data_IF_240893508711
#
_entry.id   IF_240893508711
#
_cell.length_a   1.000
_cell.length_b   1.000
_cell.length_c   1.000
_cell.angle_alpha   90.00
_cell.angle_beta   90.00
_cell.angle_gamma   90.00
#
_symmetry.space_group_name_H-M   'P 1'
#
loop_
_entity.id
_entity.type
_entity.pdbx_description
1 polymer ?
#
# COMPACT_ATOMS: atom_id res chain seq x y z
N UNK A 1 10.19 -10.71 -48.36
CA UNK A 1 10.18 -11.78 -47.95
C UNK A 1 10.61 -11.86 -46.12
N UNK A 2 11.51 -11.15 -46.28
CA UNK A 2 12.67 -11.18 -44.84
C UNK A 2 12.48 -10.01 -43.93
N UNK A 3 11.90 -8.87 -44.01
CA UNK A 3 11.40 -7.52 -43.43
C UNK A 3 10.31 -8.07 -42.33
N UNK A 4 9.39 -9.04 -43.37
CA UNK A 4 7.89 -9.16 -42.47
C UNK A 4 8.16 -10.38 -41.32
N UNK A 5 9.29 -11.27 -41.70
CA UNK A 5 9.44 -11.96 -40.92
C UNK A 5 10.27 -11.60 -39.85
N UNK A 6 10.95 -10.64 -39.55
CA UNK A 6 12.17 -9.80 -38.20
C UNK A 6 10.66 -9.29 -37.80
N UNK A 7 9.54 -8.26 -38.02
CA UNK A 7 9.08 -8.30 -37.26
C UNK A 7 7.91 -8.64 -36.80
N UNK A 8 7.43 -10.08 -37.03
CA UNK A 8 6.45 -11.24 -36.70
C UNK A 8 7.94 -11.46 -35.33
N UNK A 9 8.82 -11.74 -35.32
CA UNK A 9 10.20 -12.28 -34.58
C UNK A 9 10.42 -11.19 -32.96
N UNK A 10 10.01 -10.39 -33.17
CA UNK A 10 9.90 -8.89 -31.97
C UNK A 10 8.52 -9.02 -31.19
N UNK A 11 7.50 -9.22 -32.35
CA UNK A 11 5.93 -9.34 -31.76
C UNK A 11 5.76 -10.23 -30.56
N UNK A 12 6.94 -11.64 -30.60
CA UNK A 12 6.83 -12.97 -29.34
C UNK A 12 7.53 -12.50 -28.64
N UNK A 13 8.53 -11.36 -28.76
CA UNK A 13 9.77 -11.58 -27.64
C UNK A 13 8.85 -10.60 -26.12
N UNK A 14 7.97 -10.23 -26.43
CA UNK A 14 7.32 -9.33 -24.97
C UNK A 14 6.84 -10.35 -24.94
N UNK A 15 6.07 -11.66 -24.72
CA UNK A 15 5.11 -12.47 -24.09
C UNK A 15 6.46 -13.85 -23.85
N UNK A 16 7.60 -13.50 -24.23
CA UNK A 16 8.61 -14.24 -23.71
C UNK A 16 9.47 -14.56 -22.66
N UNK A 17 9.22 -13.01 -21.93
CA UNK A 17 9.79 -12.47 -20.86
C UNK A 17 9.05 -12.25 -19.20
N UNK A 18 7.39 -12.49 -19.40
CA UNK A 18 6.94 -12.94 -18.39
C UNK A 18 6.78 -13.84 -17.66
N UNK A 19 7.14 -13.96 -16.72
CA UNK A 19 6.91 -15.28 -16.07
C UNK A 19 5.78 -15.85 -15.45
N UNK A 20 4.90 -14.41 -15.19
CA UNK A 20 3.41 -14.82 -14.69
C UNK A 20 2.25 -14.25 -15.31
N UNK A 21 1.11 -15.10 -15.74
CA UNK A 21 0.48 -14.71 -16.49
C UNK A 21 -1.19 -14.68 -15.78
N UNK A 22 -1.94 -13.73 -16.13
CA UNK A 22 -3.61 -13.95 -15.68
C UNK A 22 -4.23 -13.41 -16.67
N UNK A 23 -5.56 -13.85 -16.50
CA UNK A 23 -6.90 -13.54 -16.93
C UNK A 23 -7.83 -12.59 -16.39
N UNK A 24 -8.50 -11.68 -17.07
CA UNK A 24 -9.25 -10.40 -16.71
C UNK A 24 -10.94 -11.20 -16.59
N UNK A 25 -12.28 -10.93 -16.02
CA UNK A 25 -12.72 -11.38 -16.19
C UNK A 25 -13.99 -10.16 -17.14
N UNK A 26 -14.99 -11.28 -18.03
CA UNK A 26 -15.34 -10.82 -19.35
C UNK A 26 -16.22 -9.56 -18.60
N UNK A 27 -16.01 -7.96 -18.89
CA UNK A 27 -17.03 -6.79 -18.58
C UNK A 27 -18.12 -7.24 -19.32
N UNK A 28 -18.96 -6.61 -18.86
CA UNK A 28 -20.22 -6.32 -19.68
C UNK A 28 -20.91 -5.08 -20.56
N UNK A 29 -19.75 -4.14 -20.10
CA UNK A 29 -20.25 -2.71 -20.49
C UNK A 29 -19.03 -2.38 -20.57
N UNK A 30 -18.60 -0.91 -21.72
CA UNK A 30 -17.24 -0.76 -22.54
C UNK A 30 -16.79 0.78 -21.74
N UNK A 31 -15.92 0.98 -21.09
CA UNK A 31 -15.05 2.15 -20.59
C UNK A 31 -14.06 1.46 -19.29
N UNK A 32 -13.85 2.63 -18.19
CA UNK A 32 -13.20 2.48 -17.34
C UNK A 32 -13.96 1.59 -15.93
N UNK A 33 -12.83 0.55 -16.13
CA UNK A 33 -13.18 -0.74 -14.99
C UNK A 33 -11.93 -0.54 -13.70
N UNK A 34 -12.39 -0.72 -12.46
CA UNK A 34 -11.54 -1.09 -11.58
C UNK A 34 -11.22 -2.13 -11.17
N UNK A 35 -9.70 -2.48 -11.57
CA UNK A 35 -9.37 -3.89 -11.01
C UNK A 35 -8.59 -3.97 -9.95
N UNK A 36 -9.00 -4.79 -8.86
CA UNK A 36 -8.28 -5.09 -7.50
C UNK A 36 -7.15 -6.04 -7.80
N UNK A 37 -6.20 -6.10 -7.44
CA UNK A 37 -5.22 -6.65 -7.53
C UNK A 37 -4.88 -7.41 -6.49
N UNK A 38 -5.13 -9.42 -6.80
CA UNK A 38 -4.59 -9.93 -5.91
C UNK A 38 -3.32 -10.11 -4.89
N UNK A 39 -3.36 -10.46 -4.11
CA UNK A 39 -2.37 -10.93 -2.98
C UNK A 39 -0.95 -11.60 -4.01
N UNK A 40 -1.59 -12.37 -4.72
CA UNK A 40 -1.09 -13.09 -5.79
C UNK A 40 -0.03 -12.56 -6.82
N UNK A 41 -1.19 -12.09 -7.67
CA UNK A 41 0.10 -10.43 -8.47
C UNK A 41 0.93 -9.99 -7.72
N UNK A 42 0.35 -9.18 -7.03
CA UNK A 42 1.56 -8.64 -5.74
C UNK A 42 2.61 -8.83 -5.90
N UNK A 43 2.49 -10.41 -4.99
CA UNK A 43 3.77 -11.63 -5.04
C UNK A 43 4.64 -11.54 -5.97
N UNK A 44 4.42 -11.78 -7.20
CA UNK A 44 5.24 -12.22 -8.67
C UNK A 44 5.67 -10.94 -9.18
N UNK A 45 4.98 -9.69 -9.05
CA UNK A 45 5.81 -8.18 -9.49
C UNK A 45 6.86 -7.74 -8.80
N UNK A 46 6.98 -7.29 -9.49
CA UNK A 46 8.18 -5.27 -8.71
C UNK A 46 7.31 -5.35 -7.56
N UNK A 47 8.16 -4.32 -6.59
CA UNK A 47 7.37 -4.21 -5.55
C UNK A 47 6.48 -2.70 -6.11
N UNK A 48 7.09 -2.11 -7.05
CA UNK A 48 6.62 -0.75 -7.19
C UNK A 48 5.71 -0.96 -8.86
N UNK A 49 5.24 -2.51 -9.09
CA UNK A 49 4.37 -2.94 -10.47
C UNK A 49 4.90 -2.45 -11.46
N UNK A 50 6.25 -1.88 -11.43
CA UNK A 50 6.69 -1.86 -13.36
C UNK A 50 6.76 -2.47 -14.17
N UNK A 51 6.52 -3.93 -13.20
CA UNK A 51 6.82 -5.31 -14.57
C UNK A 51 5.39 -6.15 -14.76
N UNK A 52 4.45 -4.89 -14.33
CA UNK A 52 2.75 -5.26 -14.53
C UNK A 52 2.37 -4.89 -15.89
N UNK A 53 1.89 -5.75 -16.67
CA UNK A 53 1.10 -5.36 -17.77
C UNK A 53 -0.36 -5.65 -18.17
N UNK A 54 -1.04 -5.11 -18.86
CA UNK A 54 -2.47 -5.65 -19.46
C UNK A 54 -2.35 -5.57 -21.30
N UNK A 55 -2.88 -6.30 -21.27
CA UNK A 55 -2.75 -7.11 -23.02
C UNK A 55 -4.40 -7.58 -23.21
N UNK A 56 -4.24 -7.10 -24.28
CA UNK A 56 -6.24 -7.32 -25.30
C UNK A 56 -5.69 -9.02 -25.90
N UNK A 57 -6.58 -9.58 -26.11
CA UNK A 57 -6.39 -10.47 -26.85
C UNK A 57 -5.82 -10.68 -28.36
N UNK A 58 -5.03 -9.31 -28.55
CA UNK A 58 -4.63 -8.91 -30.01
C UNK A 58 -2.87 -8.93 -29.54
N UNK A 59 -2.64 -8.80 -28.42
CA UNK A 59 -1.32 -8.82 -27.42
C UNK A 59 -1.32 -7.28 -27.26
N UNK A 60 -1.95 -6.34 -27.73
CA UNK A 60 -1.51 -4.79 -27.57
C UNK A 60 -2.24 -3.94 -26.06
N UNK A 61 -0.80 -3.38 -25.75
CA UNK A 61 -0.70 -3.17 -24.37
C UNK A 61 -2.08 -1.96 -23.91
N UNK A 62 -2.95 -2.18 -23.01
CA UNK A 62 -3.99 -1.51 -22.68
C UNK A 62 -3.62 -0.74 -21.85
N UNK A 63 -3.17 0.84 -21.53
CA UNK A 63 -3.07 1.90 -20.87
C UNK A 63 -4.57 1.49 -19.49
N UNK A 64 -3.13 1.62 -18.12
CA UNK A 64 -3.98 1.58 -17.04
C UNK A 64 -3.20 2.83 -16.09
N UNK A 65 -4.30 3.23 -15.01
CA UNK A 65 -3.76 3.90 -13.71
C UNK A 65 -3.47 2.61 -12.48
N UNK A 66 -2.53 3.48 -11.89
CA UNK A 66 -2.37 2.45 -10.66
C UNK A 66 -3.03 3.22 -9.66
N UNK A 67 -3.95 2.72 -8.67
CA UNK A 67 -5.00 3.47 -7.85
C UNK A 67 -3.86 2.54 -6.05
N UNK A 68 -3.23 3.68 -5.80
CA UNK A 68 -2.78 3.31 -4.09
C UNK A 68 -3.68 4.05 -2.93
N UNK A 69 -3.88 3.85 -2.29
CA UNK A 69 -4.79 4.61 -1.02
C UNK A 69 -3.48 4.74 0.03
N UNK A 70 -2.67 5.88 -0.53
CA UNK A 70 -1.47 5.90 0.10
C UNK A 70 -1.49 6.71 1.50
N UNK A 71 -2.47 6.93 2.06
CA UNK A 71 -2.92 8.05 3.43
C UNK A 71 -4.62 7.91 4.08
N UNK A 72 -4.83 7.20 4.96
CA UNK A 72 -6.06 7.93 5.71
C UNK A 72 -6.10 8.98 5.23
N UNK A 73 -7.09 9.12 3.82
CA UNK A 73 -7.76 10.22 3.59
C UNK A 73 -8.84 10.46 4.79
N UNK A 74 -8.37 12.00 6.04
CA UNK A 74 -9.11 12.53 6.72
C UNK A 74 -10.17 13.59 5.55
N UNK A 75 -11.17 12.88 5.20
CA UNK A 75 -11.93 13.84 4.51
C UNK A 75 -13.11 14.44 5.61
N UNK A 76 -12.95 15.57 5.38
CA UNK A 76 -13.76 16.54 6.55
C UNK A 76 -15.16 16.40 5.90
N UNK A 77 -16.10 15.64 5.89
CA UNK A 77 -17.40 16.23 5.69
C UNK A 77 -18.57 17.18 6.72
N UNK A 78 -18.61 18.19 5.92
CA UNK A 78 -19.78 18.85 7.23
C UNK A 78 -21.01 18.50 7.54
N UNK A 79 -21.09 17.96 9.02
CA UNK A 79 -22.49 17.56 9.14
C UNK A 79 -23.24 18.66 9.74
N UNK A 80 -24.61 19.09 8.99
CA UNK A 80 -25.32 19.99 9.19
C UNK A 80 -26.49 19.70 10.71
N UNK A 81 -26.51 20.82 11.73
CA UNK A 81 -27.63 21.48 12.81
C UNK A 81 -28.64 21.15 12.14
N UNK A 82 -29.40 20.54 12.93
CA UNK A 82 -31.16 21.28 12.13
C UNK A 82 -31.09 22.44 12.95
N UNK A 83 -31.64 23.83 12.20
CA UNK A 83 -31.66 24.88 12.53
C UNK A 83 -33.25 24.73 12.81
N UNK A 84 -33.55 25.59 14.39
CA UNK A 84 -35.02 25.15 15.04
C UNK A 84 -35.60 26.68 14.36
N UNK A 85 -35.19 27.42 14.60
CA UNK A 85 -35.43 28.80 14.59
C UNK A 85 -34.56 29.83 14.36
N UNK A 86 -35.03 30.91 13.84
CA UNK A 86 -33.99 32.24 13.17
C UNK A 86 -34.77 33.48 13.20
N UNK A 87 -34.52 34.28 14.31
CA UNK A 87 -35.36 35.68 14.58
C UNK A 87 -34.31 36.87 14.68
N UNK A 88 -34.24 38.14 13.54
CA UNK A 88 -33.46 38.86 13.55
C UNK A 88 -34.30 39.96 13.89
N UNK A 89 -33.49 40.68 15.26
CA UNK A 89 -34.29 42.50 15.59
C UNK A 89 -33.40 43.15 14.85
N UNK A 90 -33.60 44.07 13.89
CA UNK A 90 -33.08 45.01 13.64
C UNK A 90 -32.67 46.43 14.65
N UNK A 91 -31.35 46.42 14.51
CA UNK A 91 -30.22 47.21 14.93
C UNK A 91 -30.05 46.57 16.69
N UNK A 92 -30.39 45.59 16.60
CA UNK A 92 -30.44 45.11 18.27
C UNK A 92 -29.57 43.58 18.06
N UNK A 93 -29.95 42.09 17.72
CA UNK A 93 -29.32 40.89 17.21
C UNK A 93 -30.30 40.38 16.47
N UNK A 94 -29.34 39.04 16.26
CA UNK A 94 -29.70 38.28 15.90
C UNK A 94 -29.56 37.10 16.55
N UNK A 95 -30.77 35.89 16.86
CA UNK A 95 -30.79 34.58 17.72
C UNK A 95 -31.16 33.77 16.65
N UNK A 96 -30.34 32.39 16.97
CA UNK A 96 -30.04 31.28 15.69
C UNK A 96 -30.33 30.40 17.01
N UNK A 97 -31.44 29.55 16.70
CA UNK A 97 -31.84 28.22 17.96
C UNK A 97 -31.38 27.06 17.06
N UNK A 98 -30.75 25.49 17.66
CA UNK A 98 -30.48 24.89 16.41
C UNK A 98 -30.12 23.40 17.66
N UNK A 99 -30.62 22.46 16.96
CA UNK A 99 -30.52 21.08 18.14
C UNK A 99 -29.11 20.85 18.07
N UNK A 100 -28.48 19.67 19.11
CA UNK A 100 -27.18 19.29 19.33
C UNK A 100 -27.30 17.92 18.60
N UNK A 101 -26.59 17.23 17.80
CA UNK A 101 -27.36 16.31 17.60
C UNK A 101 -26.15 15.04 18.11
N UNK A 102 -25.18 15.80 18.71
CA UNK A 102 -24.45 14.98 19.69
C UNK A 102 -24.28 15.00 20.90
N UNK A 103 -24.07 13.79 22.07
CA UNK A 103 -23.87 13.16 23.23
C UNK A 103 -23.20 14.38 24.19
N UNK A 104 -22.09 14.90 23.70
CA UNK A 104 -21.66 16.21 24.04
C UNK A 104 -20.62 16.86 22.85
N UNK A 105 -20.64 18.51 22.89
CA UNK A 105 -19.79 18.92 21.80
C UNK A 105 -18.71 20.33 22.67
N UNK A 106 -17.60 20.66 22.25
CA UNK A 106 -16.59 22.11 22.63
C UNK A 106 -16.54 22.58 21.48
N UNK A 107 -17.11 22.93 20.28
CA UNK A 107 -17.42 23.40 19.35
C UNK A 107 -18.34 23.30 18.42
N UNK A 108 -18.55 24.43 17.64
CA UNK A 108 -19.86 24.15 16.42
C UNK A 108 -18.90 25.14 15.61
N UNK A 109 -19.48 25.43 13.93
CA UNK A 109 -18.90 25.53 12.80
C UNK A 109 -20.16 26.54 12.48
N UNK A 110 -19.82 27.55 12.04
CA UNK A 110 -20.88 27.99 11.36
C UNK A 110 -19.82 28.13 9.80
N UNK A 111 -21.24 28.35 9.00
CA UNK A 111 -20.69 28.64 7.42
C UNK A 111 -21.35 29.75 7.05
N UNK A 112 -20.33 30.80 6.68
CA UNK A 112 -21.12 32.06 6.46
C UNK A 112 -21.28 32.85 5.25
N UNK A 113 -21.68 33.61 5.11
CA UNK A 113 -21.64 34.23 3.55
C UNK A 113 -20.57 35.21 3.76
N UNK A 114 -19.84 35.52 2.62
CA UNK A 114 -18.18 36.21 2.53
C UNK A 114 -18.58 37.48 3.03
N UNK A 115 -17.94 37.95 3.92
CA UNK A 115 -18.19 39.64 4.23
C UNK A 115 -17.11 40.01 5.23
N UNK A 116 -17.16 40.89 4.90
CA UNK A 116 -15.71 42.17 5.74
C UNK A 116 -16.52 42.95 7.07
N UNK A 117 -16.92 42.28 7.93
CA UNK A 117 -17.49 42.27 9.51
C UNK A 117 -16.99 41.42 10.30
N UNK A 118 -17.02 42.50 11.90
CA UNK A 118 -17.25 41.96 12.42
C UNK A 118 -17.73 41.75 13.58
N UNK A 119 -18.39 40.86 14.40
CA UNK A 119 -19.47 40.53 15.49
C UNK A 119 -19.22 40.27 16.72
N UNK A 120 -19.96 40.71 17.62
CA UNK A 120 -19.57 39.63 19.09
C UNK A 120 -21.12 39.13 18.94
N UNK A 121 -20.70 37.81 19.48
CA UNK A 121 -21.64 36.63 20.12
C UNK A 121 -21.49 36.09 21.37
N UNK A 122 -22.89 35.57 21.94
CA UNK A 122 -22.84 34.84 22.65
C UNK A 122 -23.35 33.46 22.71
N UNK A 123 -23.70 32.61 23.27
CA UNK A 123 -24.02 30.92 23.32
C UNK A 123 -24.48 30.86 24.68
N UNK A 124 -25.69 29.84 24.23
CA UNK A 124 -26.00 29.57 25.51
C UNK A 124 -26.86 28.52 25.19
N UNK A 125 -27.10 27.20 26.29
CA UNK A 125 -27.24 25.80 26.15
C UNK A 125 -29.05 25.92 26.76
N UNK A 126 -29.64 24.59 26.29
CA UNK A 126 -31.39 24.52 26.90
C UNK A 126 -31.36 22.78 26.82
N UNK A 127 -31.87 22.10 27.36
CA UNK A 127 -32.63 20.94 27.11
C UNK A 127 -34.28 21.30 27.19
N UNK A 128 -34.88 22.22 27.42
CA UNK A 128 -36.23 22.26 27.32
C UNK A 128 -36.72 23.39 26.24
N UNK A 129 -35.99 24.13 25.10
CA UNK A 129 -36.01 25.69 24.63
C UNK A 129 -36.35 26.70 25.81
N UNK A 130 -37.03 26.36 26.82
CA UNK A 130 -37.35 27.35 28.38
C UNK A 130 -36.30 28.00 28.99
N UNK A 131 -36.04 27.10 29.31
CA UNK A 131 -34.75 27.89 30.60
C UNK A 131 -33.06 27.47 29.56
N UNK A 132 -32.24 28.33 29.81
CA UNK A 132 -31.04 28.72 28.87
C UNK A 132 -30.00 29.30 29.89
N UNK A 133 -28.85 28.67 30.13
CA UNK A 133 -27.75 28.96 30.61
C UNK A 133 -26.65 29.15 29.84
N UNK A 134 -25.99 30.28 30.22
CA UNK A 134 -24.38 30.79 29.31
C UNK A 134 -23.48 29.65 29.37
N UNK A 135 -22.98 29.87 28.20
CA UNK A 135 -22.09 29.22 27.66
C UNK A 135 -20.32 29.75 26.91
N UNK A 136 -20.83 30.99 26.51
CA UNK A 136 -19.85 31.74 25.63
C UNK A 136 -20.42 33.23 26.19
N UNK A 137 -19.88 34.29 26.43
CA UNK A 137 -20.24 35.38 26.80
C UNK A 137 -19.41 36.46 25.84
N UNK A 138 -20.25 37.30 25.21
CA UNK A 138 -19.41 38.49 24.38
C UNK A 138 -18.27 38.59 23.78
N UNK A 139 -18.12 36.75 23.11
CA UNK A 139 -16.93 36.50 22.06
C UNK A 139 -17.18 37.38 20.84
N UNK A 140 -15.72 37.79 20.18
CA UNK A 140 -15.79 38.25 18.89
C UNK A 140 -15.62 37.18 17.64
N UNK A 141 -16.57 37.10 16.73
CA UNK A 141 -16.45 36.82 15.35
C UNK A 141 -15.91 37.60 14.71
N UNK A 142 -14.94 37.50 13.67
CA UNK A 142 -13.98 37.91 12.78
C UNK A 142 -13.60 36.97 12.02
N UNK A 143 -12.60 37.92 10.25
CA UNK A 143 -12.56 37.46 9.39
C UNK A 143 -13.00 36.60 8.99
N UNK A 144 -13.97 37.42 8.26
CA UNK A 144 -15.14 36.57 8.35
C UNK A 144 -15.34 36.53 6.03
N UNK A 145 -14.67 37.32 6.07
CA UNK A 145 -13.26 37.33 4.49
C UNK A 145 -12.64 36.49 4.01
N UNK A 146 -13.05 35.92 2.52
CA UNK A 146 -12.02 35.18 1.73
C UNK A 146 -12.00 34.89 0.46
N UNK A 147 -10.78 35.53 -0.31
CA UNK A 147 -10.74 35.73 -1.36
C UNK A 147 -11.25 34.59 -2.44
N UNK A 148 -11.47 33.75 -2.19
CA UNK A 148 -11.23 32.33 -3.28
C UNK A 148 -12.81 32.07 -3.14
N UNK A 149 -13.60 31.88 -1.83
CA UNK A 149 -14.95 31.58 -1.60
C UNK A 149 -16.08 32.16 -1.29
N UNK A 150 -17.17 32.16 -1.61
CA UNK A 150 -18.36 32.96 -1.74
C UNK A 150 -18.63 32.66 -0.04
N UNK A 151 -18.39 31.57 0.77
CA UNK A 151 -18.53 31.47 2.01
C UNK A 151 -17.42 31.09 3.13
N UNK A 152 -17.61 31.76 4.34
CA UNK A 152 -16.37 31.11 5.18
C UNK A 152 -16.83 29.98 6.54
N UNK A 153 -16.14 29.23 6.52
CA UNK A 153 -16.39 28.42 7.93
C UNK A 153 -15.36 28.80 8.95
N UNK A 154 -16.44 29.25 10.17
CA UNK A 154 -15.94 29.72 11.73
C UNK A 154 -16.18 28.85 12.82
N UNK A 155 -15.13 28.41 13.16
CA UNK A 155 -15.16 27.74 14.46
C UNK A 155 -15.40 28.63 15.22
N UNK A 156 -16.71 28.07 16.27
CA UNK A 156 -16.96 29.25 17.60
C UNK A 156 -16.71 27.64 18.65
N UNK A 157 -15.96 27.69 19.66
CA UNK A 157 -15.43 27.41 20.62
C UNK A 157 -16.24 27.26 21.86
N UNK A 158 -16.60 26.24 22.79
CA UNK A 158 -17.65 26.73 23.90
C UNK A 158 -17.00 25.60 25.25
N UNK A 159 -17.66 25.56 26.21
CA UNK A 159 -17.38 24.82 27.38
C UNK A 159 -18.10 23.48 26.62
N UNK A 160 -17.11 22.22 26.94
CA UNK A 160 -17.57 21.14 26.58
C UNK A 160 -19.39 20.34 27.42
N UNK A 161 -20.11 20.64 26.92
CA UNK A 161 -21.44 20.33 27.47
C UNK A 161 -22.74 19.50 26.63
N UNK A 162 -23.69 18.97 27.17
CA UNK A 162 -24.41 18.01 26.35
C UNK A 162 -25.99 18.32 26.52
N UNK A 163 -26.26 19.95 26.32
CA UNK A 163 -27.41 20.51 25.99
C UNK A 163 -27.49 20.16 25.00
N UNK A 164 -29.12 19.89 24.62
CA UNK A 164 -29.81 18.93 23.37
C UNK A 164 -29.96 20.87 22.51
N UNK A 165 -30.30 21.57 23.14
CA UNK A 165 -30.54 22.80 22.07
C UNK A 165 -29.53 24.01 22.29
N UNK A 166 -28.90 25.00 21.37
CA UNK A 166 -28.18 25.98 21.23
C UNK A 166 -28.91 26.98 20.92
N UNK A 167 -28.06 28.14 21.24
CA UNK A 167 -28.87 29.39 21.04
C UNK A 167 -27.87 30.71 20.49
N UNK A 168 -27.44 30.78 19.35
CA UNK A 168 -26.28 31.69 19.54
C UNK A 168 -27.30 32.91 19.09
N UNK A 169 -27.01 34.17 20.24
CA UNK A 169 -27.07 35.56 19.78
C UNK A 169 -25.65 36.35 19.36
N UNK A 170 -26.43 37.17 18.25
CA UNK A 170 -25.08 37.34 17.13
C UNK A 170 -25.55 39.23 17.66
N UNK A 171 -24.68 39.87 18.12
CA UNK A 171 -24.88 41.09 18.41
C UNK A 171 -24.92 42.54 16.97
N UNK A 172 -26.01 42.67 15.98
CA UNK A 172 -26.33 43.20 15.12
C UNK A 172 -26.70 45.15 15.77
N UNK A 173 -25.97 45.58 16.58
CA UNK A 173 -26.30 47.22 17.16
C UNK A 173 -25.27 48.21 16.64
N UNK A 174 -24.06 47.83 16.07
CA UNK A 174 -22.88 48.80 15.22
C UNK A 174 -22.69 48.13 13.82
N UNK A 175 -23.80 46.96 13.41
CA UNK A 175 -23.43 46.28 12.32
C UNK A 175 -24.50 45.63 11.82
N UNK A 176 -24.91 45.57 10.55
CA UNK A 176 -25.69 45.13 9.60
C UNK A 176 -25.78 43.44 9.94
N UNK A 177 -27.05 42.84 10.14
CA UNK A 177 -26.82 40.86 10.33
C UNK A 177 -26.40 40.71 9.40
N UNK A 178 -25.33 39.46 9.81
CA UNK A 178 -24.74 38.48 8.65
C UNK A 178 -25.62 37.36 8.43
N UNK A 179 -25.20 37.10 6.81
CA UNK A 179 -25.98 36.04 6.93
C UNK A 179 -25.21 34.29 6.84
N UNK A 180 -25.92 33.73 8.28
CA UNK A 180 -25.29 32.12 8.21
C UNK A 180 -25.98 30.93 7.37
N UNK A 181 -25.41 30.54 7.13
CA UNK A 181 -25.81 29.62 5.62
C UNK A 181 -26.30 27.88 6.40
N UNK A 182 -25.14 27.80 6.84
CA UNK A 182 -25.32 26.63 7.87
C UNK A 182 -24.89 26.58 9.20
N UNK A 183 -24.77 25.54 10.41
CA UNK A 183 -24.10 25.36 11.63
C UNK A 183 -23.84 24.04 11.21
N UNK A 184 -23.07 23.65 11.79
CA UNK A 184 -23.13 21.94 12.25
C UNK A 184 -21.21 21.69 12.55
N UNK A 185 -20.12 20.76 12.66
CA UNK A 185 -19.70 20.12 13.03
C UNK A 185 -19.18 19.46 11.66
N UNK A 186 -17.80 19.64 11.44
CA UNK A 186 -16.74 19.00 10.93
C UNK A 186 -16.38 17.66 10.95
N UNK A 187 -16.67 16.52 10.11
CA UNK A 187 -16.80 14.89 10.96
C UNK A 187 -15.62 14.63 9.82
N UNK A 188 -14.68 14.36 10.22
CA UNK A 188 -13.28 13.47 10.20
C UNK A 188 -13.83 12.27 9.81
N UNK A 189 -14.15 11.42 8.48
CA UNK A 189 -14.34 10.26 8.20
C UNK A 189 -13.08 9.82 8.37
N UNK A 190 -12.18 8.87 8.92
CA UNK A 190 -10.93 8.24 8.71
C UNK A 190 -11.20 7.29 7.99
N UNK A 191 -11.69 7.51 6.44
CA UNK A 191 -11.66 6.47 5.94
C UNK A 191 -10.54 5.44 5.80
N UNK A 192 -10.04 4.07 6.76
CA UNK A 192 -9.68 3.37 7.11
C UNK A 192 -8.79 2.75 5.84
N UNK A 193 -7.41 2.54 5.50
CA UNK A 193 -6.72 1.69 4.04
C UNK A 193 -7.63 0.21 4.09
N UNK A 194 -8.15 0.38 3.07
CA UNK A 194 -8.45 -0.97 2.62
C UNK A 194 -7.28 -2.43 2.72
N UNK A 195 -7.48 -2.91 3.26
CA UNK A 195 -6.16 -4.26 3.51
C UNK A 195 -6.75 -5.60 2.91
N UNK A 196 -6.14 -6.62 2.54
CA UNK A 196 -6.12 -7.84 1.99
C UNK A 196 -5.59 -8.53 2.88
N UNK A 197 -5.96 -10.16 3.51
CA UNK A 197 -5.46 -10.67 4.64
C UNK A 197 -4.32 -11.66 3.45
N UNK A 198 -3.12 -11.69 3.98
CA UNK A 198 -2.13 -12.92 3.18
C UNK A 198 -2.19 -13.88 3.99
N UNK A 199 -1.77 -14.81 3.44
CA UNK A 199 -1.79 -16.20 4.38
C UNK A 199 -0.04 -16.83 4.71
N UNK A 200 0.63 -16.84 5.59
CA UNK A 200 1.54 -17.20 5.84
C UNK A 200 1.59 -18.94 5.85
N UNK A 201 3.11 -19.72 4.92
CA UNK A 201 2.98 -20.93 4.79
C UNK A 201 2.87 -21.60 6.16
N UNK A 202 4.34 -21.38 6.74
CA UNK A 202 4.37 -21.38 8.33
C UNK A 202 4.71 -20.05 8.95
N UNK A 203 4.21 -19.97 10.49
CA UNK A 203 4.50 -19.53 11.67
C UNK A 203 5.40 -20.74 12.78
N UNK A 204 6.55 -20.17 13.09
CA UNK A 204 7.13 -21.26 14.22
C UNK A 204 7.04 -20.01 15.25
N UNK A 205 7.01 -20.42 16.74
CA UNK A 205 7.42 -19.82 17.51
C UNK A 205 8.27 -20.37 18.54
N UNK A 206 9.75 -19.82 18.95
CA UNK A 206 10.44 -20.39 19.68
C UNK A 206 11.14 -19.34 21.10
N UNK A 207 10.46 -20.27 21.84
CA UNK A 207 10.66 -19.13 23.17
C UNK A 207 12.38 -19.38 23.69
N UNK A 208 12.97 -18.13 23.89
CA UNK A 208 14.58 -18.19 24.30
C UNK A 208 14.76 -17.95 25.58
N UNK A 209 14.66 -18.57 26.85
CA UNK A 209 14.46 -17.79 28.24
C UNK A 209 16.10 -17.99 28.33
N UNK A 210 16.80 -17.96 27.47
CA UNK A 210 18.41 -17.81 28.50
C UNK A 210 18.76 -16.20 28.01
N UNK A 211 18.29 -15.61 26.79
CA UNK A 211 17.84 -14.49 26.33
C UNK A 211 16.74 -13.69 26.57
N UNK A 212 15.79 -13.79 27.34
CA UNK A 212 14.35 -13.31 27.92
C UNK A 212 13.62 -12.89 26.45
N UNK A 213 13.50 -13.44 25.47
CA UNK A 213 13.25 -13.53 24.50
C UNK A 213 11.89 -14.71 23.95
N UNK A 214 10.74 -14.30 23.01
CA UNK A 214 10.27 -14.93 22.37
C UNK A 214 10.69 -14.47 20.62
N UNK A 215 10.86 -15.57 20.18
CA UNK A 215 11.08 -15.25 18.39
C UNK A 215 10.17 -16.22 17.65
N UNK A 216 9.03 -15.44 16.63
CA UNK A 216 8.52 -15.86 15.71
C UNK A 216 9.34 -15.72 14.54
N UNK A 217 9.33 -16.97 13.87
CA UNK A 217 9.87 -17.01 12.38
C UNK A 217 8.65 -16.91 11.48
N UNK A 218 8.35 -16.56 10.61
CA UNK A 218 7.14 -16.17 9.54
C UNK A 218 8.17 -16.50 8.24
N UNK A 219 7.03 -17.68 8.07
CA UNK A 219 7.58 -18.25 6.39
C UNK A 219 6.34 -18.48 5.03
N UNK A 220 6.25 -17.14 4.23
CA UNK A 220 5.65 -17.44 2.41
C UNK A 220 5.73 -18.51 1.57
N UNK A 221 5.10 -18.79 0.90
CA UNK A 221 5.55 -19.89 -0.26
C UNK A 221 6.79 -18.69 -1.46
N UNK A 222 6.33 -17.52 -1.29
CA UNK A 222 6.48 -16.36 -2.11
C UNK A 222 6.80 -15.43 -1.67
N UNK A 223 8.29 -14.44 -1.97
CA UNK A 223 7.71 -13.08 -1.47
C UNK A 223 6.67 -12.48 -1.53
N UNK A 224 6.29 -11.70 -0.25
CA UNK A 224 4.95 -11.23 0.12
C UNK A 224 4.93 -10.08 0.61
N UNK A 225 4.19 -8.98 -0.13
CA UNK A 225 4.37 -7.66 0.41
C UNK A 225 3.49 -7.71 1.79
N UNK A 226 3.94 -7.50 3.18
CA UNK A 226 3.13 -7.18 4.57
C UNK A 226 3.05 -5.76 4.73
N UNK A 227 1.95 -4.82 4.87
CA UNK A 227 1.63 -3.81 5.37
C UNK A 227 0.97 -3.31 6.66
N UNK A 228 0.40 -4.56 7.35
CA UNK A 228 -0.04 -4.68 8.58
C UNK A 228 -0.17 -6.19 8.91
N UNK A 229 0.36 -6.45 10.57
CA UNK A 229 0.01 -7.66 11.05
C UNK A 229 -0.66 -7.64 12.92
N UNK A 230 -1.41 -7.88 12.70
CA UNK A 230 -2.72 -8.17 13.93
C UNK A 230 -2.14 -9.58 15.00
N UNK A 231 -2.16 -9.68 15.69
CA UNK A 231 -1.94 -10.57 17.17
C UNK A 231 -3.17 -10.51 18.05
N UNK A 232 -3.65 -11.88 17.72
CA UNK A 232 -4.65 -11.98 18.94
C UNK A 232 -4.03 -12.88 20.26
N UNK A 233 -3.69 -12.47 21.17
CA UNK A 233 -2.80 -12.41 22.12
C UNK A 233 -4.00 -13.30 23.79
N UNK A 234 -4.09 -13.89 24.25
CA UNK A 234 -5.09 -14.56 25.17
C UNK A 234 -4.13 -15.26 26.33
N UNK A 235 -3.34 -14.81 27.01
CA UNK A 235 -2.41 -14.72 27.91
C UNK A 235 -0.97 -14.12 27.88
N UNK A 236 -0.99 -13.86 29.18
CA UNK A 236 -1.56 -13.51 30.40
C UNK A 236 -2.17 -12.18 30.31
N UNK A 237 -3.43 -11.79 30.71
CA UNK A 237 -4.56 -10.62 30.76
C UNK A 237 -3.98 -9.39 30.54
N UNK A 238 -2.57 -9.01 31.36
CA UNK A 238 -2.01 -8.12 31.18
C UNK A 238 -0.68 -7.67 30.95
N UNK A 239 -0.42 -7.27 29.83
CA UNK A 239 0.93 -6.90 29.02
C UNK A 239 1.45 -5.78 28.44
N UNK A 240 2.48 -5.79 28.54
CA UNK A 240 2.91 -4.64 27.81
C UNK A 240 4.46 -5.00 27.39
N UNK A 241 5.26 -5.45 26.02
CA UNK A 241 6.09 -6.24 25.53
C UNK A 241 6.55 -5.48 24.26
N UNK A 242 7.67 -4.89 24.32
CA UNK A 242 8.68 -4.48 23.30
C UNK A 242 8.83 -5.26 21.77
N UNK A 243 8.38 -5.45 20.63
CA UNK A 243 8.38 -6.23 19.63
C UNK A 243 9.49 -5.60 18.71
N UNK A 244 10.43 -6.32 18.20
CA UNK A 244 11.01 -6.14 16.60
C UNK A 244 10.88 -7.04 15.42
N UNK A 245 10.68 -6.71 14.06
CA UNK A 245 10.50 -7.14 13.19
C UNK A 245 12.12 -7.25 12.65
N UNK A 246 12.54 -8.17 12.18
CA UNK A 246 13.94 -8.09 11.78
C UNK A 246 14.44 -9.00 10.61
N UNK A 247 15.31 -8.88 9.44
CA UNK A 247 15.05 -9.57 8.68
C UNK A 247 16.99 -10.13 8.09
N UNK A 248 17.13 -11.08 7.89
CA UNK A 248 18.75 -11.62 7.71
C UNK A 248 19.23 -11.34 6.23
N UNK A 249 19.78 -9.81 6.39
CA UNK A 249 20.83 -9.72 4.77
C UNK A 249 22.52 -9.96 4.88
N UNK A 250 22.46 -10.35 3.22
CA UNK A 250 23.89 -10.44 2.97
C UNK A 250 24.45 -9.25 2.80
N UNK A 251 25.77 -9.50 3.87
CA UNK A 251 26.90 -8.01 2.90
C UNK A 251 27.56 -7.95 1.50
N UNK A 252 26.90 -7.15 0.90
CA UNK A 252 27.38 -7.22 -0.23
C UNK A 252 29.40 -7.31 -0.56
N UNK A 253 29.85 -7.83 -1.33
CA UNK A 253 31.30 -8.80 -0.64
C UNK A 253 32.34 -8.51 -1.84
N UNK A 254 33.07 -8.05 -1.02
CA UNK A 254 34.93 -8.38 -1.24
C UNK A 254 34.90 -9.39 -0.45
N UNK A 255 34.81 -10.02 0.86
CA UNK A 255 35.09 -10.90 1.48
C UNK A 255 33.30 -11.77 1.70
N UNK A 256 33.85 -12.76 2.40
CA UNK A 256 32.52 -14.21 2.08
C UNK A 256 31.32 -13.58 3.65
N UNK A 257 30.13 -13.03 2.74
CA UNK A 257 29.47 -12.28 2.97
C UNK A 257 28.65 -13.01 4.25
N UNK A 258 28.84 -12.00 5.80
CA UNK A 258 27.89 -12.88 7.26
C UNK A 258 26.58 -12.47 6.99
N UNK A 259 25.89 -13.25 7.04
CA UNK A 259 24.55 -12.82 7.24
C UNK A 259 24.37 -12.23 9.11
N UNK A 260 23.75 -10.73 8.95
CA UNK A 260 23.02 -10.28 10.11
C UNK A 260 21.94 -10.28 10.07
N UNK A 261 21.17 -9.77 11.24
CA UNK A 261 20.14 -9.23 11.20
C UNK A 261 20.07 -7.54 11.03
N UNK A 262 19.05 -7.52 10.44
CA UNK A 262 18.74 -5.77 10.18
C UNK A 262 16.80 -5.68 10.50
N UNK A 263 17.48 -4.63 11.63
CA UNK A 263 16.15 -4.25 12.30
C UNK A 263 14.83 -3.48 11.21
N UNK A 264 13.99 -4.10 10.65
CA UNK A 264 13.22 -3.26 9.84
C UNK A 264 11.72 -2.55 10.76
N UNK A 265 11.21 -2.79 11.72
CA UNK A 265 10.52 -2.23 12.13
C UNK A 265 10.26 -2.58 13.86
N UNK A 266 9.53 -1.65 14.89
CA UNK A 266 9.44 -2.27 16.34
C UNK A 266 7.76 -1.31 16.79
N UNK A 267 7.47 -2.32 17.48
CA UNK A 267 6.29 -2.07 17.77
C UNK A 267 5.89 -2.29 19.26
N UNK A 268 5.16 -1.55 19.99
CA UNK A 268 4.58 -2.04 21.61
C UNK A 268 3.53 -3.25 21.37
N UNK A 269 3.38 -4.51 21.77
CA UNK A 269 2.20 -5.61 22.04
C UNK A 269 1.50 -4.73 23.78
N UNK A 270 0.27 -4.28 23.64
CA UNK A 270 -0.21 -4.23 24.88
C UNK A 270 -1.32 -4.33 24.96
N UNK A 271 -2.05 -4.96 26.29
CA UNK A 271 -3.48 -5.38 27.18
C UNK A 271 -4.81 -4.02 26.60
N UNK A 272 -4.39 -3.02 26.53
CA UNK A 272 -5.22 -2.10 26.33
C UNK A 272 -5.50 -1.33 25.29
N UNK A 273 -4.79 -2.19 24.24
CA UNK A 273 -4.81 -1.80 22.48
C UNK A 273 -4.77 -2.32 22.21
N UNK A 274 -5.82 -2.62 20.80
CA UNK A 274 -5.90 -3.58 19.75
C UNK A 274 -4.08 -3.34 19.05
N UNK A 275 -4.30 -4.86 19.21
CA UNK A 275 -2.48 -5.64 18.91
C UNK A 275 -2.60 -5.67 17.53
N UNK A 276 -2.53 -4.43 16.49
CA UNK A 276 -2.98 -3.85 15.11
C UNK A 276 -1.77 -3.58 15.13
N UNK A 277 -1.02 -3.75 13.89
CA UNK A 277 -0.19 -2.78 13.62
C UNK A 277 0.40 -2.65 11.93
N UNK A 278 0.16 -1.40 11.62
CA UNK A 278 0.52 -1.24 10.20
C UNK A 278 1.90 -0.69 10.44
N UNK A 279 2.69 -1.11 9.26
CA UNK A 279 3.96 -1.18 8.92
C UNK A 279 4.72 -0.74 7.66
N UNK A 280 6.04 -0.04 7.73
CA UNK A 280 6.40 0.29 6.30
C UNK A 280 6.35 -1.36 5.42
N UNK A 281 6.13 -0.91 4.00
CA UNK A 281 6.22 -2.47 3.35
C UNK A 281 7.01 -2.60 3.30
N UNK A 282 6.71 -4.16 3.30
CA UNK A 282 8.08 -5.38 3.94
C UNK A 282 7.89 -5.78 2.57
N UNK A 283 8.19 -6.21 1.91
CA UNK A 283 8.66 -7.42 0.36
C UNK A 283 9.30 -8.42 0.56
N UNK A 284 9.28 -9.42 1.61
CA UNK A 284 10.04 -10.50 2.11
C UNK A 284 9.26 -12.07 1.93
N UNK A 285 9.86 -13.30 1.69
CA UNK A 285 9.72 -14.54 1.65
C UNK A 285 9.86 -14.81 3.55
N UNK A 286 10.62 -14.34 4.29
CA UNK A 286 10.77 -15.03 5.66
C UNK A 286 11.16 -13.41 6.00
N UNK A 287 10.66 -13.38 7.55
CA UNK A 287 11.19 -12.25 8.33
C UNK A 287 10.89 -13.07 10.18
N UNK A 288 11.47 -12.05 10.97
CA UNK A 288 11.74 -12.53 12.19
C UNK A 288 10.34 -11.69 13.09
N UNK A 289 9.93 -11.77 14.16
CA UNK A 289 9.41 -10.97 15.13
C UNK A 289 9.94 -11.34 16.39
N UNK A 290 10.68 -10.36 17.44
CA UNK A 290 11.15 -10.74 18.58
C UNK A 290 10.27 -10.24 19.72
N UNK A 291 10.06 -10.60 20.50
CA UNK A 291 9.78 -10.33 21.20
C UNK A 291 10.01 -9.86 22.88
N UNK A 292 10.67 -8.81 23.41
CA UNK A 292 11.26 -9.27 24.58
C UNK A 292 10.53 -9.12 26.15
N UNK A 293 10.58 -10.50 26.60
CA UNK A 293 9.60 -11.05 27.68
C UNK A 293 10.31 -10.51 29.07
N UNK A 294 11.88 -10.07 28.99
CA UNK A 294 12.10 -9.45 30.29
C UNK A 294 11.97 -10.41 31.44
N UNK A 295 11.66 -10.23 32.27
CA UNK A 295 11.44 -11.55 33.63
C UNK A 295 9.88 -11.92 33.71
N UNK A 296 9.13 -12.02 32.59
CA UNK A 296 8.14 -12.15 32.56
C UNK A 296 8.08 -13.33 31.54
N UNK A 297 6.72 -14.39 31.77
CA UNK A 297 6.57 -15.64 31.03
C UNK A 297 6.37 -15.21 29.44
N UNK A 298 6.58 -16.09 28.54
CA UNK A 298 6.19 -15.52 27.50
C UNK A 298 4.32 -15.37 27.06
N UNK A 299 4.55 -14.32 25.68
CA UNK A 299 2.94 -14.29 25.72
C UNK A 299 2.16 -15.78 24.88
N UNK A 300 1.04 -16.22 25.01
CA UNK A 300 0.51 -16.99 24.54
C UNK A 300 -0.82 -16.57 23.39
N UNK A 301 0.39 -16.56 21.95
CA UNK A 301 -0.29 -15.68 20.77
C UNK A 301 -0.94 -17.33 20.02
N UNK A 302 -2.40 -16.66 19.84
CA UNK A 302 -3.50 -17.85 19.45
C UNK A 302 -3.47 -17.39 18.06
N UNK A 303 -3.26 -16.22 17.45
CA UNK A 303 -3.28 -15.94 15.71
C UNK A 303 -2.36 -14.81 15.51
N UNK A 304 -1.25 -15.10 14.51
CA UNK A 304 -0.66 -13.84 13.83
C UNK A 304 -2.00 -13.83 12.52
N UNK A 305 -1.71 -12.43 11.81
CA UNK A 305 -2.55 -12.48 10.78
C UNK A 305 -1.35 -11.53 10.13
N UNK A 306 -1.36 -11.38 8.93
CA UNK A 306 -0.75 -10.40 7.88
C UNK A 306 -1.73 -9.84 6.65
N UNK A 307 -1.74 -8.92 6.54
CA UNK A 307 -2.08 -8.02 5.63
C UNK A 307 -1.51 -7.46 4.64
N UNK A 308 -1.57 -7.28 3.11
CA UNK A 308 -1.23 -5.71 2.85
C UNK A 308 -2.21 -4.63 2.13
N UNK A 309 -1.74 -3.75 1.77
CA UNK A 309 -2.49 -2.45 1.59
C UNK A 309 -2.76 -3.20 0.22
N UNK A 310 -4.47 -2.84 -0.26
CA UNK A 310 -5.40 -3.17 -1.34
C UNK A 310 -4.85 -1.98 -2.71
N UNK A 311 -4.44 -2.60 -3.45
CA UNK A 311 -3.96 -1.68 -4.68
C UNK A 311 -5.20 -2.63 -5.86
N UNK A 312 -5.38 -1.23 -6.75
CA UNK A 312 -6.29 -1.52 -7.48
C UNK A 312 -5.81 -0.43 -9.21
N UNK A 313 -5.92 -1.38 -9.95
CA UNK A 313 -5.74 -0.35 -11.65
C UNK A 313 -7.01 -0.29 -12.20
N UNK A 314 -6.75 0.91 -13.05
CA UNK A 314 -8.11 1.44 -13.97
C UNK A 314 -7.85 1.12 -15.23
N UNK A 315 -8.78 0.88 -15.90
CA UNK A 315 -8.30 0.21 -17.37
C UNK A 315 -9.45 0.61 -18.15
N UNK A 316 -9.55 0.99 -19.45
CA UNK A 316 -10.49 0.84 -20.19
C UNK A 316 -10.15 -0.40 -20.68
N UNK A 317 -11.60 -0.89 -20.63
CA UNK A 317 -11.97 -2.53 -21.02
C UNK A 317 -13.23 -2.21 -22.03
N UNK A 318 -13.37 -3.19 -23.20
CA UNK A 318 -14.50 -3.73 -23.62
C UNK A 318 -14.86 -4.75 -23.73
N UNK A 319 -16.25 -4.61 -23.50
CA UNK A 319 -17.28 -5.73 -23.48
C UNK A 319 -17.00 -6.78 -24.58
N UNK A 320 -16.64 -8.35 -24.11
CA UNK A 320 -16.97 -9.66 -24.43
C UNK A 320 -15.06 -9.12 -25.44
N UNK A 321 -14.52 -8.34 -25.19
CA UNK A 321 -13.13 -8.39 -25.16
C UNK A 321 -11.84 -9.17 -23.66
N UNK A 322 -10.81 -10.05 -24.65
CA UNK A 322 -10.40 -10.80 -23.73
C UNK A 322 -9.07 -10.48 -23.25
N UNK A 323 -8.60 -9.86 -22.09
CA UNK A 323 -7.45 -9.61 -21.15
C UNK A 323 -6.76 -10.52 -21.06
N UNK A 324 -5.21 -10.26 -20.54
CA UNK A 324 -4.48 -11.03 -20.47
C UNK A 324 -3.92 -10.05 -19.63
N UNK A 325 -3.07 -10.37 -17.99
CA UNK A 325 -2.46 -9.77 -17.00
C UNK A 325 -0.91 -10.58 -17.59
N UNK A 326 0.86 -9.70 -17.63
CA UNK A 326 1.56 -10.23 -17.97
C UNK A 326 2.23 -9.72 -16.30
N UNK A 327 3.19 -10.38 -15.74
CA UNK A 327 4.22 -9.90 -14.60
C UNK A 327 5.30 -10.65 -14.40
N UNK A 328 6.46 -10.37 -13.89
CA UNK A 328 7.02 -11.02 -13.41
C UNK A 328 8.45 -11.09 -14.28
N UNK A 329 8.61 -9.89 -14.57
CA UNK A 329 9.61 -9.50 -16.19
C UNK A 329 10.42 -8.56 -15.28
N UNK A 330 11.87 -8.81 -14.85
CA UNK A 330 12.96 -7.93 -13.80
C UNK A 330 13.63 -6.69 -15.07
N UNK A 331 13.75 -7.09 -15.94
CA UNK A 331 13.87 -5.90 -16.96
C UNK A 331 13.00 -4.74 -17.09
N UNK A 332 11.80 -4.83 -16.95
CA UNK A 332 10.44 -3.84 -17.38
C UNK A 332 10.81 -2.54 -16.08
N UNK A 333 10.48 -1.55 -16.85
CA UNK A 333 10.20 -0.32 -16.11
C UNK A 333 8.56 0.24 -15.60
N UNK A 334 8.25 0.58 -15.27
CA UNK A 334 7.09 1.50 -15.28
C UNK A 334 6.53 2.32 -16.74
N UNK A 335 5.22 2.04 -16.66
CA UNK A 335 4.90 2.13 -17.97
C UNK A 335 4.27 3.81 -17.86
N UNK A 336 4.88 4.32 -18.87
CA UNK A 336 3.98 6.13 -18.88
C UNK A 336 3.04 6.31 -19.57
N UNK A 337 1.98 6.20 -19.50
CA UNK A 337 0.46 6.63 -20.21
C UNK A 337 -0.10 7.94 -19.32
N UNK A 338 -0.72 8.45 -20.68
CA UNK A 338 -1.40 9.87 -21.11
C UNK A 338 -2.56 9.94 -19.89
N UNK A 339 -3.43 8.80 -19.74
CA UNK A 339 -4.52 8.01 -18.76
C UNK A 339 -3.78 8.63 -16.89
N UNK A 340 -2.75 8.52 -17.12
CA UNK A 340 -2.36 9.23 -15.86
C UNK A 340 -2.61 10.28 -15.22
N UNK A 341 -2.75 11.08 -16.39
CA UNK A 341 -2.71 12.86 -16.41
C UNK A 341 -4.22 12.97 -16.11
N UNK A 342 -5.45 12.00 -16.19
CA UNK A 342 -6.84 12.41 -15.70
C UNK A 342 -7.14 11.47 -14.31
N UNK A 343 -6.60 11.24 -13.97
CA UNK A 343 -6.31 10.17 -12.70
C UNK A 343 -7.69 11.16 -11.70
N UNK A 344 -7.58 12.57 -11.37
CA UNK A 344 -8.12 13.58 -10.70
C UNK A 344 -9.71 13.65 -11.49
N UNK A 345 -10.14 13.65 -13.03
CA UNK A 345 -11.25 13.70 -13.12
C UNK A 345 -11.84 12.50 -13.46
N UNK A 346 -11.18 11.18 -13.02
CA UNK A 346 -12.17 9.82 -13.08
C UNK A 346 -13.07 9.74 -11.95
N UNK A 347 -14.38 9.51 -12.18
CA UNK A 347 -15.53 8.96 -10.99
C UNK A 347 -15.21 7.62 -9.95
N UNK A 348 -15.23 8.32 -9.01
CA UNK A 348 -15.10 6.92 -7.97
C UNK A 348 -15.81 5.53 -7.99
N UNK A 349 -16.93 6.08 -8.57
CA UNK A 349 -17.81 4.68 -8.88
C UNK A 349 -17.63 4.06 -9.68
N UNK A 350 -16.78 2.61 -10.25
CA UNK A 350 -16.38 2.48 -11.58
C UNK A 350 -16.98 1.20 -11.09
N UNK A 351 -17.33 0.42 -12.66
CA UNK A 351 -17.64 -1.20 -12.56
C UNK A 351 -16.59 -1.98 -12.02
N UNK A 352 -16.34 -3.08 -11.35
CA UNK A 352 -15.33 -3.71 -11.00
C UNK A 352 -15.43 -4.95 -11.91
N UNK A 353 -13.91 -5.54 -12.36
CA UNK A 353 -13.49 -6.52 -12.90
C UNK A 353 -12.45 -7.37 -11.97
N UNK A 354 -12.59 -8.70 -12.08
CA UNK A 354 -12.03 -9.52 -11.56
C UNK A 354 -10.94 -10.31 -11.98
N UNK A 355 -9.89 -10.76 -11.54
CA UNK A 355 -8.21 -11.60 -11.78
C UNK A 355 -8.47 -12.93 -11.08
N UNK A 356 -8.47 -13.60 -12.65
CA UNK A 356 -8.63 -15.19 -12.30
C UNK A 356 -7.25 -15.49 -13.49
N UNK A 357 -7.49 -17.16 -13.00
CA UNK A 357 -7.12 -17.99 -13.49
C UNK A 357 -5.12 -17.67 -14.03
N UNK A 358 -4.52 -17.47 -12.76
CA UNK A 358 -2.96 -16.97 -12.36
C UNK A 358 -2.26 -18.15 -12.23
N UNK A 359 -1.61 -18.21 -13.48
CA UNK A 359 -0.44 -18.99 -13.83
C UNK A 359 1.38 -18.59 -13.79
N UNK A 360 1.60 -19.24 -13.36
CA UNK A 360 3.67 -19.12 -13.16
C UNK A 360 3.79 -20.18 -14.22
N UNK A 361 4.31 -19.65 -15.64
CA UNK A 361 5.37 -20.24 -16.23
C UNK A 361 6.78 -20.73 -15.80
N UNK A 362 6.46 -21.92 -15.39
CA UNK A 362 7.87 -22.81 -14.53
C UNK A 362 8.63 -22.61 -15.95
N UNK A 363 9.54 -22.09 -15.80
CA UNK A 363 10.65 -22.14 -17.15
C UNK A 363 11.72 -23.36 -16.18
N UNK A 364 11.39 -24.90 -16.58
CA UNK A 364 11.91 -25.89 -16.38
C UNK A 364 13.30 -25.26 -16.66
N UNK A 365 14.55 -24.93 -16.26
CA UNK A 365 15.64 -24.20 -16.41
C UNK A 365 16.11 -25.24 -17.06
N UNK A 366 16.18 -26.03 -18.16
CA UNK A 366 17.14 -26.71 -18.90
C UNK A 366 18.51 -26.37 -18.23
N UNK A 367 18.82 -26.73 -17.40
CA UNK A 367 20.23 -26.74 -16.86
C UNK A 367 21.17 -26.86 -18.16
N UNK A 368 21.35 -26.27 -18.92
CA UNK A 368 22.91 -26.51 -19.74
C UNK A 368 23.61 -26.61 -18.78
N UNK A 369 23.79 -28.16 -18.36
CA UNK A 369 24.97 -28.39 -17.59
C UNK A 369 25.99 -27.61 -18.52
N UNK A 370 26.46 -26.85 -17.87
CA UNK A 370 27.87 -26.39 -18.13
C UNK A 370 28.52 -27.18 -18.19
N UNK A 371 28.92 -27.45 -19.26
CA UNK A 371 29.97 -28.72 -19.36
C UNK A 371 31.72 -28.33 -19.09
N UNK A 372 31.87 -29.07 -17.68
CA UNK A 372 33.41 -28.21 -17.34
C UNK A 372 34.29 -27.83 -18.40
N UNK A 373 35.03 -27.01 -17.98
CA UNK A 373 36.24 -26.80 -19.30
C UNK A 373 36.85 -27.78 -20.33
N UNK A 374 36.76 -28.66 -19.29
CA UNK A 374 37.39 -29.93 -19.40
C UNK A 374 36.94 -31.28 -20.31
N UNK A 375 35.28 -31.08 -20.26
CA UNK A 375 34.23 -32.08 -21.03
C UNK A 375 33.85 -31.32 -22.67
N UNK A 376 34.63 -29.89 -22.81
CA UNK A 376 34.16 -29.34 -23.77
C UNK A 376 35.06 -30.03 -24.90
N UNK A 377 34.33 -30.42 -26.13
CA UNK A 377 34.75 -30.90 -27.51
C UNK A 377 36.50 -30.60 -28.03
N UNK A 378 36.67 -29.28 -27.92
CA UNK A 378 37.88 -28.51 -28.58
C UNK A 378 38.95 -29.13 -27.33
N UNK A 379 38.25 -29.39 -26.27
CA UNK A 379 39.65 -29.49 -25.49
C UNK A 379 39.99 -30.98 -25.66
N UNK A 380 39.08 -31.87 -25.36
CA UNK A 380 39.49 -33.23 -26.18
C UNK A 380 40.46 -33.21 -27.22
N UNK A 381 40.03 -32.23 -28.19
CA UNK A 381 41.25 -32.12 -29.54
C UNK A 381 42.43 -31.86 -29.81
N UNK A 382 42.44 -30.76 -28.43
CA UNK A 382 43.59 -30.08 -27.77
C UNK A 382 44.39 -31.55 -27.61
N UNK A 383 44.13 -31.89 -26.75
CA UNK A 383 44.96 -33.27 -25.59
C UNK A 383 45.09 -34.36 -26.92
N UNK A 384 44.39 -34.72 -27.90
CA UNK A 384 44.31 -35.23 -29.41
C UNK A 384 45.72 -34.85 -29.73
N UNK A 385 45.87 -33.42 -30.02
CA UNK A 385 47.15 -32.88 -31.03
C UNK A 385 48.10 -33.73 -30.07
N UNK A 386 48.23 -32.96 -28.89
CA UNK A 386 49.07 -33.07 -28.12
C UNK A 386 49.87 -34.28 -28.00
N UNK A 387 48.87 -35.78 -27.80
CA UNK A 387 49.21 -36.78 -27.87
C UNK A 387 50.39 -37.30 -29.23
N UNK A 388 50.00 -37.05 -30.10
CA UNK A 388 50.10 -37.26 -31.65
C UNK A 388 51.48 -36.44 -31.99
N UNK A 389 51.63 -35.24 -31.50
CA UNK A 389 52.98 -34.32 -31.03
C UNK A 389 54.06 -35.14 -30.34
N UNK A 390 53.56 -35.92 -29.48
CA UNK A 390 54.77 -37.13 -28.47
C UNK A 390 55.25 -38.06 -29.23
N UNK A 391 53.75 -38.52 -30.04
CA UNK A 391 54.03 -39.88 -30.64
C UNK A 391 54.94 -39.63 -31.94
N UNK A 392 54.65 -38.76 -32.43
CA UNK A 392 55.84 -38.16 -33.72
C UNK A 392 57.22 -38.02 -33.14
N UNK A 393 57.07 -37.40 -32.16
CA UNK A 393 58.36 -37.38 -31.73
C UNK A 393 59.27 -38.84 -31.50
N UNK A 394 58.46 -39.38 -30.62
CA UNK A 394 59.35 -40.60 -30.04
C UNK A 394 59.39 -42.07 -31.28
N UNK A 395 58.95 -41.77 -31.76
CA UNK A 395 58.72 -42.44 -33.84
C UNK A 395 59.99 -41.80 -34.53
N UNK A 396 59.97 -40.40 -34.35
CA UNK A 396 61.24 -39.72 -35.25
C UNK A 396 62.65 -40.15 -34.48
N UNK A 397 62.43 -40.47 -32.78
CA UNK A 397 63.89 -40.24 -32.48
C UNK A 397 63.99 -41.62 -32.43
N UNK A 398 62.98 -43.13 -32.37
CA UNK A 398 63.01 -44.46 -32.93
C UNK A 398 63.56 -44.60 -33.87
N UNK A 399 63.48 -43.51 -35.23
CA UNK A 399 64.06 -44.06 -36.71
C UNK A 399 65.39 -43.09 -36.88
N UNK A 400 65.59 -42.24 -35.70
CA UNK A 400 66.78 -41.66 -35.70
C UNK A 400 67.50 -42.99 -34.85
N UNK A 401 67.55 -43.78 -34.24
CA UNK A 401 68.06 -44.12 -33.37
C UNK A 401 68.82 -45.64 -34.07
N UNK A 402 67.55 -46.00 -35.34
CA UNK A 402 67.94 -47.49 -35.94
C UNK A 402 68.09 -47.10 -36.95
N UNK A 403 68.78 -45.51 -37.08
CA UNK A 403 69.40 -45.34 -38.62
C UNK A 403 71.32 -44.98 -38.28
N UNK A 404 71.29 -44.82 -36.91
CA UNK A 404 72.21 -44.61 -36.53
C UNK A 404 72.60 -46.00 -35.97
N UNK A 405 72.12 -46.76 -35.17
CA UNK A 405 72.18 -48.43 -35.69
C UNK A 405 72.58 -49.15 -36.67
N UNK A 406 72.53 -48.64 -37.87
CA UNK A 406 72.75 -49.45 -39.44
C UNK A 406 73.99 -48.82 -40.04
N UNK A 407 74.84 -48.44 -39.44
CA UNK A 407 75.76 -47.73 -39.86
C UNK A 407 77.33 -48.01 -38.88
N UNK A 408 77.14 -49.74 -38.74
CA UNK A 408 78.40 -50.02 -38.37
C UNK A 408 78.81 -50.98 -39.50
#
# INVERSE_FOLDING_TARGET
>A
MNKFLLILLAFNGVLAQHKTTAKIENVKENGLHKIILPAEIRSFSKEELGDFRIVDSKGFEVPYIILQENNEAISSSFSECKILSRTTIPKSRTTIIFENPRASIDEIVLSITNADVTKSYSISGSDNQEEWFGLVNNSILNQLENNENTSVFKTLPLPLCSYRYLKIELNDKKTLPINVLKIGFFTNKTSSLKVAAIFAKSTRILQMPAEKKTRIYCIFDRPQIINQIDFTITSPNLFQRNAIIFIHKKKPSNQKGAIFPEIFSNFELNSNTKNSFSIPQLFEKEFFIEIENRDNPPLNLEKIQFFQNQIAVIADLRANEKYTILTENPKLQSPEYDLENFKNSINNNLPEAKIYDIKQISSKEKTLKNKSFWQQSWFMWLCISLGGIVIAFFTKSLVKDMRDNASI
#
